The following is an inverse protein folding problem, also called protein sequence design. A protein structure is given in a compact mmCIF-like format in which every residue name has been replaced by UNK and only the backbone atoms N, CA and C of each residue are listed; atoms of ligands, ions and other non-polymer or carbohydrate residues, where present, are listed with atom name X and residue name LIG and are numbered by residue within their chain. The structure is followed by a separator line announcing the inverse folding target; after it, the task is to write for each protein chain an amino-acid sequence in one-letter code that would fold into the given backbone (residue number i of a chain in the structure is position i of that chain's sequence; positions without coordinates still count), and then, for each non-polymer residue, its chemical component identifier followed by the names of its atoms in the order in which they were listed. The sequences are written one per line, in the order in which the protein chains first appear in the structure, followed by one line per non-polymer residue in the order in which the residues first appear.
data_IF_560928621679
#
_entry.id   IF_560928621679
#
_cell.length_a   1.000
_cell.length_b   1.000
_cell.length_c   1.000
_cell.angle_alpha   90.00
_cell.angle_beta   90.00
_cell.angle_gamma   90.00
#
_symmetry.space_group_name_H-M   'P 1'
#
loop_
_entity.id
_entity.type
_entity.pdbx_description
1 polymer ?
#
# COMPACT_ATOMS: atom_id res chain seq x y z
N UNK A 1 -22.21 5.98 -45.53
CA UNK A 1 -20.09 5.61 -45.35
C UNK A 1 -19.46 6.31 -45.84
N UNK A 2 -19.93 7.52 -46.36
CA UNK A 2 -18.75 8.49 -46.70
C UNK A 2 -18.09 9.17 -45.28
N UNK A 3 -19.45 9.57 -44.24
CA UNK A 3 -19.22 10.17 -43.01
C UNK A 3 -18.53 9.53 -42.08
N UNK A 4 -18.68 7.99 -42.11
CA UNK A 4 -17.49 7.53 -41.19
C UNK A 4 -16.06 7.15 -41.71
N UNK A 5 -15.53 6.61 -42.90
CA UNK A 5 -14.29 7.03 -43.13
C UNK A 5 -14.13 8.03 -43.71
N UNK A 6 -14.74 9.34 -43.45
CA UNK A 6 -13.60 10.73 -43.70
C UNK A 6 -13.52 10.70 -41.53
N UNK A 7 -14.60 10.28 -40.94
CA UNK A 7 -14.01 10.04 -39.31
C UNK A 7 -13.09 9.14 -38.78
N UNK A 8 -12.82 8.26 -39.93
CA UNK A 8 -11.87 7.27 -39.43
C UNK A 8 -10.21 7.83 -39.76
N UNK A 9 -10.41 8.52 -41.25
CA UNK A 9 -9.25 9.28 -41.74
C UNK A 9 -8.47 10.63 -40.34
N UNK A 10 -9.88 11.35 -40.50
CA UNK A 10 -9.37 12.02 -39.46
C UNK A 10 -8.74 11.82 -38.30
N UNK A 11 -9.26 10.54 -37.75
CA UNK A 11 -8.60 9.92 -36.26
C UNK A 11 -7.37 9.54 -36.41
N UNK A 12 -7.05 8.62 -37.93
CA UNK A 12 -5.78 8.13 -38.12
C UNK A 12 -4.76 8.96 -38.29
N UNK A 13 -5.35 10.61 -38.92
CA UNK A 13 -4.38 11.50 -38.72
C UNK A 13 -3.95 12.22 -37.65
N UNK A 14 -4.79 12.02 -36.61
CA UNK A 14 -5.11 12.78 -35.60
C UNK A 14 -3.64 11.70 -34.23
N UNK A 15 -3.78 10.70 -34.53
CA UNK A 15 -2.99 9.50 -34.33
C UNK A 15 -1.50 9.49 -34.93
N UNK A 16 -1.27 10.06 -36.03
CA UNK A 16 0.15 10.18 -36.67
C UNK A 16 0.80 11.25 -36.43
N UNK A 17 0.10 12.45 -35.70
CA UNK A 17 0.34 13.83 -35.41
C UNK A 17 1.07 13.85 -34.14
N UNK A 18 0.96 12.84 -32.84
CA UNK A 18 1.21 12.70 -31.56
C UNK A 18 2.54 12.20 -31.56
N UNK A 19 3.61 13.10 -32.03
CA UNK A 19 5.11 12.75 -31.66
C UNK A 19 5.08 14.16 -30.61
N UNK A 20 4.31 12.80 -29.89
CA UNK A 20 5.28 13.53 -28.07
C UNK A 20 6.94 13.32 -27.78
N UNK A 21 7.21 14.71 -28.53
CA UNK A 21 8.54 14.93 -28.17
C UNK A 21 9.18 14.84 -27.14
N UNK A 22 9.61 14.24 -26.34
CA UNK A 22 10.15 14.42 -25.80
C UNK A 22 11.38 15.57 -25.86
N UNK A 23 10.82 16.42 -24.51
CA UNK A 23 12.14 17.56 -24.95
C UNK A 23 13.27 17.22 -24.74
N UNK A 24 14.22 16.29 -25.14
CA UNK A 24 15.81 16.46 -25.34
C UNK A 24 16.25 17.21 -24.45
N UNK A 25 17.60 17.12 -23.80
CA UNK A 25 17.92 18.29 -22.69
C UNK A 25 18.92 19.01 -23.39
N UNK A 26 18.82 20.15 -23.84
CA UNK A 26 19.93 21.62 -24.26
C UNK A 26 21.21 21.02 -23.28
N UNK A 27 21.98 20.88 -23.98
CA UNK A 27 23.88 20.47 -23.57
C UNK A 27 24.07 21.80 -24.34
N UNK A 28 25.63 22.12 -23.72
CA UNK A 28 26.33 22.84 -23.89
C UNK A 28 27.59 22.57 -24.36
N UNK A 29 28.15 22.24 -25.14
CA UNK A 29 29.64 21.47 -26.00
C UNK A 29 30.52 22.52 -25.86
N UNK A 30 31.82 22.70 -25.77
CA UNK A 30 32.60 23.17 -26.05
C UNK A 30 33.16 22.73 -27.07
N UNK A 31 34.16 23.19 -28.17
CA UNK A 31 34.39 23.02 -29.57
C UNK A 31 35.98 23.79 -29.74
N UNK A 32 36.80 23.40 -30.13
CA UNK A 32 37.98 24.46 -30.68
C UNK A 32 38.84 23.70 -31.40
N UNK A 33 39.77 24.50 -31.65
CA UNK A 33 40.51 23.83 -32.96
C UNK A 33 41.73 24.87 -33.20
N UNK A 34 43.13 24.52 -33.75
CA UNK A 34 43.33 25.54 -33.81
C UNK A 34 44.38 25.14 -35.67
N UNK A 35 45.39 25.90 -36.21
CA UNK A 35 46.16 25.61 -37.72
C UNK A 35 45.40 25.48 -38.65
N UNK A 36 43.82 26.48 -38.61
CA UNK A 36 43.32 26.33 -39.48
C UNK A 36 44.29 27.47 -41.12
N UNK A 37 44.58 26.71 -41.55
CA UNK A 37 45.44 27.54 -43.19
C UNK A 37 44.62 27.21 -44.32
N UNK A 38 44.57 28.45 -45.58
CA UNK A 38 44.04 28.49 -46.27
C UNK A 38 44.93 27.16 -46.93
N UNK A 39 44.31 26.34 -48.06
CA UNK A 39 44.72 24.92 -48.52
C UNK A 39 45.70 25.84 -50.03
N UNK A 40 45.35 26.87 -50.54
CA UNK A 40 45.97 27.09 -51.82
C UNK A 40 47.50 28.32 -51.06
N UNK A 41 47.60 28.94 -50.36
CA UNK A 41 48.56 29.84 -49.75
C UNK A 41 49.25 28.83 -48.71
N UNK A 42 48.43 28.04 -47.89
CA UNK A 42 49.88 27.70 -46.62
C UNK A 42 49.36 28.44 -45.99
N UNK A 43 49.00 29.49 -45.73
CA UNK A 43 49.25 30.87 -45.14
C UNK A 43 47.96 30.44 -43.89
N UNK A 44 48.21 30.99 -42.44
CA UNK A 44 47.07 30.84 -41.36
C UNK A 44 46.29 32.41 -41.49
N UNK A 45 44.99 31.33 -41.43
CA UNK A 45 43.60 32.16 -41.98
C UNK A 45 43.56 33.42 -40.46
N UNK A 46 43.53 34.39 -40.89
CA UNK A 46 43.90 35.57 -39.65
C UNK A 46 42.22 35.63 -38.76
N UNK A 47 41.52 35.80 -39.72
CA UNK A 47 40.13 35.72 -39.36
C UNK A 47 38.86 34.78 -40.40
N UNK A 48 37.61 34.11 -39.63
CA UNK A 48 36.94 34.07 -40.58
C UNK A 48 35.84 33.29 -39.81
N UNK A 49 34.71 33.07 -40.42
CA UNK A 49 33.55 32.53 -39.98
C UNK A 49 33.75 31.31 -39.92
N UNK A 50 33.09 30.62 -39.15
CA UNK A 50 33.14 28.75 -39.04
C UNK A 50 31.42 28.69 -38.78
N UNK A 51 31.02 27.65 -39.33
CA UNK A 51 29.74 26.67 -39.24
C UNK A 51 29.72 24.90 -39.09
N UNK A 52 29.66 25.02 -37.56
CA UNK A 52 29.75 23.50 -37.04
C UNK A 52 28.38 23.23 -37.22
N UNK A 53 27.89 22.09 -38.05
CA UNK A 53 27.14 21.02 -38.07
C UNK A 53 27.54 19.79 -37.20
N UNK A 54 26.36 19.41 -36.41
CA UNK A 54 26.27 18.46 -35.80
C UNK A 54 25.35 17.21 -36.70
N UNK A 55 25.82 15.81 -36.48
CA UNK A 55 24.90 14.78 -37.62
C UNK A 55 25.06 13.52 -37.00
N UNK A 56 24.21 12.70 -36.99
CA UNK A 56 23.36 11.76 -36.23
C UNK A 56 24.09 10.46 -37.05
N UNK A 57 24.72 10.39 -38.17
CA UNK A 57 25.54 9.35 -39.26
C UNK A 57 26.75 10.08 -40.08
N UNK A 58 27.51 9.23 -40.08
CA UNK A 58 28.84 9.22 -41.21
C UNK A 58 28.48 9.97 -42.32
N UNK A 59 27.60 8.87 -42.79
CA UNK A 59 26.81 9.10 -44.17
C UNK A 59 25.80 9.15 -44.39
N UNK A 60 24.62 9.74 -45.12
CA UNK A 60 23.75 10.69 -44.79
C UNK A 60 23.09 10.27 -43.49
N UNK A 61 22.53 11.17 -43.02
CA UNK A 61 22.14 11.02 -41.35
C UNK A 61 21.04 12.47 -41.45
N UNK A 62 20.35 13.00 -40.17
CA UNK A 62 19.88 14.44 -39.87
C UNK A 62 20.78 15.00 -39.14
N UNK A 63 20.91 16.36 -39.71
CA UNK A 63 21.40 17.45 -39.21
C UNK A 63 20.71 17.67 -38.34
N UNK A 64 21.09 17.49 -36.67
CA UNK A 64 20.21 17.85 -35.36
C UNK A 64 20.82 18.93 -34.73
N UNK A 65 22.42 19.63 -35.15
CA UNK A 65 22.81 21.28 -34.62
C UNK A 65 23.12 21.87 -35.62
N UNK A 66 23.03 22.80 -36.17
CA UNK A 66 23.64 23.58 -37.22
C UNK A 66 24.04 25.63 -36.71
N UNK A 67 24.98 25.77 -36.47
CA UNK A 67 25.54 27.26 -35.89
C UNK A 67 26.29 27.58 -36.69
N UNK A 68 26.54 29.01 -37.36
CA UNK A 68 27.90 30.01 -37.71
C UNK A 68 27.89 30.96 -36.93
N UNK A 69 29.29 30.84 -36.23
CA UNK A 69 30.00 31.51 -35.99
C UNK A 69 30.92 32.64 -36.21
N UNK A 70 30.31 33.72 -36.49
CA UNK A 70 31.01 35.12 -37.04
C UNK A 70 32.16 35.57 -36.67
N UNK A 71 32.90 35.23 -37.45
CA UNK A 71 34.58 35.60 -36.95
C UNK A 71 34.79 34.69 -35.75
N UNK A 72 34.82 33.46 -35.78
CA UNK A 72 34.72 32.44 -34.50
C UNK A 72 35.95 32.06 -35.26
N UNK A 73 36.84 32.08 -35.94
CA UNK A 73 38.49 31.56 -36.71
C UNK A 73 39.19 33.40 -36.38
N UNK A 74 40.18 32.90 -35.44
CA UNK A 74 41.05 34.21 -34.79
C UNK A 74 42.29 33.77 -34.74
N UNK A 75 43.50 33.89 -35.60
CA UNK A 75 44.85 33.52 -35.82
C UNK A 75 44.64 32.20 -36.54
N UNK A 76 44.14 31.69 -37.19
CA UNK A 76 43.78 30.06 -37.40
C UNK A 76 43.27 28.95 -36.37
N UNK A 77 42.84 29.63 -34.57
CA UNK A 77 42.09 29.26 -33.97
C UNK A 77 40.46 29.47 -33.30
N UNK A 78 40.08 28.54 -33.00
CA UNK A 78 38.87 28.91 -32.36
C UNK A 78 38.58 28.38 -31.15
N UNK A 79 37.66 28.96 -30.59
CA UNK A 79 36.85 28.01 -28.92
C UNK A 79 35.72 28.40 -28.90
N UNK A 80 34.72 27.93 -29.40
CA UNK A 80 33.52 28.17 -29.38
C UNK A 80 32.53 27.14 -28.19
N UNK A 81 31.48 27.77 -27.96
CA UNK A 81 30.36 26.63 -26.92
C UNK A 81 29.15 26.68 -28.27
N UNK A 82 28.81 25.37 -28.21
CA UNK A 82 27.37 24.55 -28.74
C UNK A 82 26.35 24.92 -27.96
N UNK A 83 25.17 24.88 -28.62
CA UNK A 83 23.88 24.25 -28.27
C UNK A 83 23.61 26.07 -27.00
N UNK A 84 24.67 26.71 -26.69
CA UNK A 84 23.91 27.97 -25.79
C UNK A 84 23.05 29.05 -26.53
N UNK A 85 23.18 29.01 -27.21
CA UNK A 85 21.88 29.55 -28.08
C UNK A 85 20.66 29.13 -27.73
N UNK A 86 20.11 29.23 -27.05
CA UNK A 86 18.59 28.96 -26.84
C UNK A 86 17.38 28.71 -27.92
N UNK A 87 17.84 29.28 -29.16
CA UNK A 87 16.86 29.32 -30.40
C UNK A 87 17.17 28.30 -30.99
N UNK A 88 18.55 27.62 -31.20
CA UNK A 88 19.16 26.43 -31.26
C UNK A 88 19.65 25.52 -30.57
N UNK A 89 18.73 24.90 -29.82
CA UNK A 89 19.33 23.74 -29.07
C UNK A 89 20.73 22.62 -29.88
N UNK A 90 20.95 22.51 -28.96
CA UNK A 90 21.80 21.13 -29.40
C UNK A 90 21.21 19.83 -28.34
N UNK A 91 20.09 19.17 -29.09
CA UNK A 91 20.30 18.02 -28.06
C UNK A 91 21.16 16.56 -28.56
N UNK A 92 21.45 15.84 -27.51
CA UNK A 92 22.86 14.62 -27.39
C UNK A 92 21.86 13.54 -26.34
N UNK A 93 22.30 12.23 -26.61
CA UNK A 93 22.47 11.20 -26.26
C UNK A 93 23.67 11.19 -25.02
N UNK A 94 23.91 10.39 -24.55
CA UNK A 94 25.16 10.39 -23.62
C UNK A 94 25.90 9.12 -24.23
N UNK A 95 26.81 9.45 -24.42
CA UNK A 95 27.43 7.79 -25.32
C UNK A 95 27.36 7.82 -26.18
N UNK A 96 26.44 8.20 -26.72
CA UNK A 96 25.99 8.25 -28.51
C UNK A 96 27.34 8.90 -29.17
N UNK A 97 27.23 8.44 -30.58
CA UNK A 97 28.10 8.65 -31.60
C UNK A 97 27.23 9.36 -32.66
N UNK A 98 28.17 10.79 -32.47
CA UNK A 98 27.91 11.83 -33.88
C UNK A 98 28.96 12.23 -34.16
N UNK A 99 28.41 13.09 -35.34
CA UNK A 99 29.54 13.54 -36.48
C UNK A 99 29.84 15.17 -36.56
N UNK A 100 30.93 15.77 -36.28
CA UNK A 100 30.97 17.01 -36.91
C UNK A 100 31.48 17.12 -38.30
N UNK A 101 31.16 18.64 -38.37
CA UNK A 101 31.17 18.79 -40.31
C UNK A 101 31.77 20.69 -40.16
N UNK A 102 32.41 20.54 -40.35
CA UNK A 102 33.48 21.90 -40.51
C UNK A 102 33.00 23.00 -41.91
N UNK A 103 32.28 23.69 -41.76
CA UNK A 103 32.10 24.78 -42.92
C UNK A 103 32.52 26.46 -42.85
N UNK A 104 33.87 26.53 -43.31
CA UNK A 104 34.96 27.59 -42.83
C UNK A 104 34.51 28.64 -44.05
N UNK A 105 34.01 29.75 -44.07
CA UNK A 105 33.68 30.72 -45.00
C UNK A 105 32.84 30.23 -46.24
N UNK A 106 32.01 29.15 -45.66
CA UNK A 106 31.06 28.52 -47.03
C UNK A 106 31.78 27.28 -47.60
N UNK A 107 33.24 27.37 -47.23
CA UNK A 107 34.19 25.76 -48.11
C UNK A 107 34.02 24.89 -46.70
N UNK A 108 33.51 23.64 -47.26
CA UNK A 108 33.04 22.18 -46.72
C UNK A 108 34.79 22.24 -46.30
N UNK A 109 34.93 21.33 -45.04
CA UNK A 109 36.86 21.10 -44.55
C UNK A 109 36.85 19.30 -44.36
N UNK A 110 37.23 18.87 -45.08
CA UNK A 110 37.98 17.32 -45.55
C UNK A 110 39.09 17.28 -43.98
N UNK A 111 38.78 16.06 -43.55
CA UNK A 111 39.67 15.47 -42.50
C UNK A 111 40.29 14.54 -43.02
N UNK A 112 41.77 13.94 -42.53
CA UNK A 112 42.05 12.92 -42.70
C UNK A 112 42.21 11.58 -41.60
N UNK A 113 41.63 10.26 -41.70
CA UNK A 113 41.65 9.41 -40.79
C UNK A 113 42.75 8.84 -40.37
N UNK A 114 43.64 8.11 -39.84
CA UNK A 114 43.92 6.88 -39.60
C UNK A 114 45.25 6.71 -40.60
N UNK A 115 44.30 5.91 -41.45
CA UNK A 115 44.38 5.73 -42.25
C UNK A 115 44.96 6.75 -43.76
N UNK A 116 44.94 8.19 -43.34
CA UNK A 116 45.27 8.86 -44.12
C UNK A 116 44.52 9.11 -45.43
N UNK A 117 43.26 8.50 -45.41
CA UNK A 117 41.84 8.81 -46.38
C UNK A 117 40.93 9.78 -45.71
N UNK A 118 40.76 10.62 -47.04
CA UNK A 118 39.73 11.36 -46.50
C UNK A 118 38.69 11.40 -46.43
N UNK A 119 38.14 11.82 -44.84
CA UNK A 119 37.06 11.96 -44.74
C UNK A 119 35.85 13.11 -44.49
N UNK A 120 34.39 13.43 -44.08
CA UNK A 120 33.97 14.26 -44.31
C UNK A 120 33.85 14.80 -43.28
N UNK A 121 33.57 13.81 -42.02
CA UNK A 121 33.33 14.21 -40.59
C UNK A 121 33.73 13.90 -39.24
N UNK A 122 34.34 14.30 -38.79
CA UNK A 122 34.88 13.94 -37.68
C UNK A 122 33.47 13.25 -36.57
N UNK A 123 33.98 11.97 -35.92
CA UNK A 123 33.38 11.43 -35.18
C UNK A 123 33.16 11.95 -33.62
N UNK A 124 32.61 12.00 -32.73
CA UNK A 124 33.10 12.02 -31.38
C UNK A 124 31.98 11.27 -30.09
N UNK A 125 32.18 10.72 -29.10
CA UNK A 125 30.92 10.20 -28.19
C UNK A 125 30.50 11.31 -27.26
N UNK A 126 28.93 11.54 -27.51
CA UNK A 126 28.93 12.85 -26.78
C UNK A 126 29.16 12.24 -25.11
N UNK A 127 29.60 12.71 -24.33
CA UNK A 127 30.32 13.14 -22.97
C UNK A 127 28.43 13.66 -22.42
N UNK A 128 27.44 13.92 -22.73
CA UNK A 128 26.31 15.09 -22.47
C UNK A 128 25.26 14.64 -23.29
N UNK A 129 24.06 14.49 -22.30
CA UNK A 129 22.88 13.87 -22.82
C UNK A 129 21.78 13.63 -22.06
N UNK A 130 20.87 12.94 -22.71
CA UNK A 130 19.82 12.25 -21.78
C UNK A 130 20.86 10.97 -22.04
N UNK A 131 20.13 10.12 -21.24
CA UNK A 131 20.66 8.22 -21.18
C UNK A 131 18.98 7.88 -21.27
N UNK A 132 19.02 7.15 -22.61
CA UNK A 132 18.45 6.13 -23.13
C UNK A 132 18.09 5.09 -22.45
N UNK A 133 17.21 4.29 -21.98
CA UNK A 133 16.68 3.23 -21.41
C UNK A 133 17.76 1.58 -22.02
N UNK A 134 18.04 1.78 -22.97
CA UNK A 134 19.16 0.80 -23.93
C UNK A 134 20.85 1.46 -23.29
N UNK A 135 21.01 2.54 -22.27
CA UNK A 135 21.86 2.53 -22.06
C UNK A 135 22.10 1.99 -20.48
N UNK A 136 21.19 1.89 -19.98
CA UNK A 136 20.90 1.20 -18.68
C UNK A 136 21.40 -0.37 -18.68
N UNK A 137 22.23 -0.82 -18.42
CA UNK A 137 22.43 -2.43 -18.05
C UNK A 137 21.51 -3.11 -17.26
N UNK A 138 20.86 -4.32 -17.79
CA UNK A 138 19.70 -4.70 -16.94
C UNK A 138 20.18 -4.93 -15.56
N UNK A 139 21.24 -5.13 -15.08
CA UNK A 139 21.29 -5.18 -13.39
C UNK A 139 22.31 -4.03 -12.75
N UNK A 140 21.87 -2.86 -13.49
CA UNK A 140 22.22 -1.55 -12.55
C UNK A 140 21.95 -1.82 -10.99
N UNK A 141 22.00 -0.65 -10.10
CA UNK A 141 21.90 -0.17 -9.21
C UNK A 141 21.57 1.36 -9.23
N UNK A 142 20.46 2.05 -9.08
CA UNK A 142 20.40 3.11 -9.34
C UNK A 142 20.45 3.81 -7.82
N UNK A 143 21.38 4.29 -7.39
CA UNK A 143 21.82 5.14 -6.03
C UNK A 143 21.53 6.66 -6.45
N UNK A 144 20.63 7.07 -5.65
CA UNK A 144 20.12 8.68 -5.83
C UNK A 144 20.17 9.50 -4.19
N UNK A 145 20.48 10.36 -4.26
CA UNK A 145 20.06 11.13 -2.82
C UNK A 145 19.05 11.94 -3.01
N UNK A 146 18.32 11.96 -4.17
CA UNK A 146 16.90 12.34 -4.22
C UNK A 146 15.72 11.85 -4.42
N UNK A 147 14.30 12.53 -4.78
CA UNK A 147 13.59 11.87 -5.43
C UNK A 147 13.63 11.16 -6.81
N UNK A 148 12.80 10.37 -7.11
CA UNK A 148 12.98 9.47 -8.67
C UNK A 148 11.43 9.69 -8.42
N UNK A 149 11.14 10.23 -9.74
CA UNK A 149 9.94 10.64 -10.21
C UNK A 149 9.93 9.88 -11.79
N UNK A 150 9.29 8.83 -11.43
CA UNK A 150 8.30 7.52 -12.84
C UNK A 150 7.21 8.22 -12.92
N UNK A 151 6.76 7.89 -14.37
CA UNK A 151 5.50 7.74 -14.55
C UNK A 151 4.98 6.13 -13.94
N UNK A 152 5.78 5.67 -14.06
CA UNK A 152 5.43 3.67 -13.85
C UNK A 152 6.83 3.47 -13.19
N UNK A 153 6.93 2.54 -12.21
CA UNK A 153 8.30 1.56 -12.10
C UNK A 153 7.28 0.10 -12.31
N UNK A 154 7.92 -0.43 -12.99
CA UNK A 154 8.11 -2.34 -12.99
C UNK A 154 8.79 -2.92 -12.68
N UNK A 155 8.88 -4.27 -11.65
CA UNK A 155 9.58 -5.09 -10.92
C UNK A 155 8.88 -5.66 -10.18
N UNK A 156 9.48 -7.10 -9.28
CA UNK A 156 8.84 -7.88 -8.79
C UNK A 156 8.65 -7.39 -7.09
N UNK A 157 9.57 -6.08 -7.04
CA UNK A 157 9.58 -5.87 -5.39
C UNK A 157 10.25 -6.22 -4.64
N UNK A 158 11.00 -7.73 -4.61
CA UNK A 158 11.98 -8.60 -4.37
C UNK A 158 12.97 -8.03 -3.25
N UNK A 159 13.37 -6.68 -4.10
CA UNK A 159 14.46 -6.07 -3.53
C UNK A 159 13.88 -4.64 -2.85
N UNK A 160 13.33 -4.46 -2.61
CA UNK A 160 12.14 -3.49 -1.33
C UNK A 160 12.48 -4.07 0.13
N UNK A 161 13.48 -3.81 0.93
CA UNK A 161 13.32 -3.74 2.42
C UNK A 161 11.85 -3.22 2.43
N UNK A 162 11.28 -4.14 3.44
CA UNK A 162 9.51 -3.74 4.42
C UNK A 162 10.20 -2.47 4.88
N UNK A 163 11.31 -2.64 5.55
CA UNK A 163 11.65 -1.18 6.67
C UNK A 163 12.20 -0.22 6.01
N UNK A 164 12.20 0.10 4.71
CA UNK A 164 12.51 1.39 4.26
C UNK A 164 11.43 1.83 3.24
N UNK A 165 10.12 0.97 3.09
CA UNK A 165 8.70 1.90 2.80
C UNK A 165 8.18 2.95 3.38
N UNK A 166 8.73 3.30 4.16
CA UNK A 166 8.09 4.44 5.10
C UNK A 166 8.06 5.93 4.10
N UNK A 167 7.05 5.74 3.72
CA UNK A 167 6.31 7.45 3.10
C UNK A 167 5.65 6.71 1.54
N UNK A 168 5.88 5.52 1.33
CA UNK A 168 4.91 5.18 -0.38
C UNK A 168 3.44 5.51 0.21
N UNK A 169 3.14 6.23 0.22
CA UNK A 169 1.24 6.69 -0.01
C UNK A 169 1.30 7.08 -1.14
N UNK A 170 0.97 5.97 -2.01
CA UNK A 170 0.72 5.37 -3.42
C UNK A 170 -1.24 5.34 -3.45
N UNK A 171 -2.15 6.04 -3.89
CA UNK A 171 -3.01 5.67 -3.84
C UNK A 171 -3.97 7.20 -3.64
N UNK A 172 -5.17 6.93 -4.55
CA UNK A 172 -5.82 8.29 -4.75
C UNK A 172 -6.90 8.22 -3.35
N UNK A 173 -6.95 9.60 -3.41
CA UNK A 173 -7.84 9.92 -2.17
C UNK A 173 -9.05 8.95 -2.01
N UNK A 174 -8.82 8.41 -0.87
CA UNK A 174 -9.50 6.85 -0.31
C UNK A 174 -8.85 5.49 -0.66
N UNK A 175 -7.79 5.41 -1.66
CA UNK A 175 -6.62 3.95 -1.72
C UNK A 175 -5.93 3.72 -0.87
N UNK A 176 -5.67 3.78 0.41
CA UNK A 176 -4.80 3.41 1.22
C UNK A 176 -4.09 2.10 0.55
N UNK A 177 -2.50 1.88 -0.15
CA UNK A 177 -2.18 0.51 -0.31
C UNK A 177 -2.22 -0.16 0.88
N UNK A 178 -2.90 -1.07 1.14
CA UNK A 178 -2.47 -1.95 2.02
C UNK A 178 -1.46 -2.89 1.88
N UNK A 179 -0.12 -2.34 2.13
CA UNK A 179 0.90 -3.55 2.32
C UNK A 179 0.25 -4.50 3.55
N UNK A 180 -0.22 -5.45 3.30
CA UNK A 180 -1.47 -6.31 3.66
C UNK A 180 -0.13 -6.52 4.32
N UNK A 181 0.17 -6.54 5.83
CA UNK A 181 0.21 -7.09 6.97
C UNK A 181 -1.14 -7.28 7.42
N UNK A 182 -1.71 -8.10 6.93
CA UNK A 182 -2.73 -8.60 7.30
C UNK A 182 -2.47 -9.28 9.08
N UNK A 183 -2.10 -8.74 9.89
CA UNK A 183 -2.36 -9.25 11.45
C UNK A 183 -3.16 -8.17 11.74
N UNK A 184 -4.26 -7.58 11.43
CA UNK A 184 -4.93 -6.53 12.12
C UNK A 184 -6.31 -7.28 12.07
N UNK A 185 -6.32 -8.05 11.35
CA UNK A 185 -7.68 -8.89 10.98
C UNK A 185 -7.74 -10.47 11.37
N UNK A 186 -6.89 -11.07 12.46
CA UNK A 186 -7.20 -11.89 13.19
C UNK A 186 -6.75 -11.88 14.72
N UNK A 187 -7.20 -10.77 15.44
CA UNK A 187 -7.78 -10.54 16.47
C UNK A 187 -8.93 -10.49 17.17
N UNK A 188 -10.18 -11.43 16.70
CA UNK A 188 -10.79 -11.57 16.68
C UNK A 188 -10.61 -12.92 17.37
N UNK A 189 -9.84 -13.06 18.64
CA UNK A 189 -10.00 -14.22 19.57
C UNK A 189 -11.61 -14.53 19.49
N UNK A 190 -12.08 -15.21 18.94
CA UNK A 190 -13.31 -15.75 18.87
C UNK A 190 -13.27 -16.33 20.42
N UNK A 191 -14.58 -15.44 20.72
CA UNK A 191 -14.94 -16.82 22.00
C UNK A 191 -15.76 -17.64 22.23
N UNK A 192 -15.06 -18.68 23.26
CA UNK A 192 -15.49 -20.17 22.90
C UNK A 192 -16.61 -20.41 23.98
N UNK A 193 -17.27 -19.52 24.45
CA UNK A 193 -18.73 -19.84 25.73
C UNK A 193 -18.98 -18.25 25.61
N UNK A 194 -20.74 -18.77 25.12
CA UNK A 194 -21.26 -17.64 26.23
C UNK A 194 -21.22 -17.08 27.29
N UNK A 195 -21.65 -16.19 28.12
CA UNK A 195 -22.26 -15.64 29.54
C UNK A 195 -21.58 -14.10 29.76
N UNK A 196 -21.83 -13.13 30.89
CA UNK A 196 -20.91 -12.35 31.30
C UNK A 196 -19.25 -12.35 31.37
N UNK A 197 -18.80 -11.25 30.67
CA UNK A 197 -16.91 -10.38 30.25
C UNK A 197 -16.78 -10.25 31.35
N UNK A 198 -17.74 -9.12 32.05
CA UNK A 198 -17.71 -8.20 33.12
C UNK A 198 -18.74 -7.67 33.92
N UNK A 199 -18.71 -8.02 34.91
CA UNK A 199 -20.37 -8.08 35.61
C UNK A 199 -19.66 -8.84 36.91
N UNK A 200 -19.73 -8.00 38.15
CA UNK A 200 -19.68 -8.13 38.99
C UNK A 200 -20.63 -7.69 40.50
N UNK A 201 -20.22 -7.77 41.54
CA UNK A 201 -20.67 -7.03 42.58
C UNK A 201 -21.13 -5.19 42.60
N UNK A 202 -20.40 -4.88 41.70
CA UNK A 202 -20.43 -3.54 41.77
C UNK A 202 -21.62 -3.11 40.70
N UNK A 203 -21.77 -4.13 40.15
CA UNK A 203 -23.06 -3.38 38.49
C UNK A 203 -24.08 -3.76 39.26
N UNK A 204 -24.23 -3.70 39.89
CA UNK A 204 -25.86 -4.04 40.68
C UNK A 204 -25.75 -3.43 42.56
N UNK A 205 -26.63 -2.94 42.90
CA UNK A 205 -27.63 -2.39 43.95
C UNK A 205 -28.63 -2.59 44.27
N UNK A 206 -29.04 -3.26 45.93
CA UNK A 206 -30.22 -3.32 45.99
C UNK A 206 -30.81 -1.90 46.64
N UNK A 207 -31.96 -1.92 46.29
CA UNK A 207 -32.31 -0.34 46.30
C UNK A 207 -33.21 -0.26 48.02
N UNK A 208 -33.31 -0.84 48.54
CA UNK A 208 -34.28 -1.27 50.22
C UNK A 208 -35.42 -1.15 50.11
N UNK A 209 -36.30 -1.32 48.68
CA UNK A 209 -37.67 -1.25 48.73
C UNK A 209 -37.85 -2.66 47.71
N UNK A 210 -37.40 -3.85 47.65
CA UNK A 210 -37.47 -4.86 47.07
C UNK A 210 -37.51 -4.65 45.44
N UNK A 211 -36.62 -3.53 45.08
CA UNK A 211 -36.08 -3.52 43.83
C UNK A 211 -34.60 -3.67 43.80
N UNK A 212 -34.46 -4.01 42.38
CA UNK A 212 -32.60 -4.30 42.35
C UNK A 212 -32.53 -3.58 41.10
N UNK A 213 -31.41 -2.24 40.89
CA UNK A 213 -30.77 -1.78 39.90
C UNK A 213 -29.64 -2.80 39.26
N UNK A 214 -29.70 -2.64 37.96
CA UNK A 214 -28.13 -3.42 37.19
C UNK A 214 -27.75 -2.12 36.39
N UNK A 215 -26.43 -2.51 35.76
CA UNK A 215 -25.41 -1.45 35.40
C UNK A 215 -25.13 -1.70 34.27
N UNK A 216 -24.37 -1.15 33.24
CA UNK A 216 -24.23 -1.77 32.12
C UNK A 216 -23.36 -3.21 32.01
N UNK A 217 -23.51 -3.91 31.01
CA UNK A 217 -22.96 -5.10 31.26
C UNK A 217 -22.56 -5.11 29.76
N UNK A 218 -21.17 -6.26 29.48
CA UNK A 218 -20.66 -6.37 29.17
C UNK A 218 -21.23 -7.85 28.68
N UNK A 219 -21.78 -8.28 27.87
CA UNK A 219 -22.26 -10.25 27.47
C UNK A 219 -21.75 -10.72 26.51
N UNK A 220 -21.40 -12.32 26.51
CA UNK A 220 -21.13 -13.09 25.17
C UNK A 220 -21.97 -14.23 24.90
N UNK A 221 -22.91 -13.93 23.59
CA UNK A 221 -24.05 -14.62 23.68
C UNK A 221 -23.44 -15.37 22.22
N UNK A 222 -24.88 -16.57 21.92
CA UNK A 222 -25.25 -16.97 20.65
C UNK A 222 -26.64 -16.18 20.09
N UNK A 223 -26.63 -16.57 18.93
CA UNK A 223 -27.34 -15.95 18.18
C UNK A 223 -29.03 -16.94 18.41
N UNK A 224 -28.93 -17.83 19.07
CA UNK A 224 -29.76 -19.09 18.65
C UNK A 224 -29.40 -20.31 19.82
N UNK A 225 -30.25 -21.14 20.06
CA UNK A 225 -30.09 -21.71 21.74
C UNK A 225 -29.58 -22.81 21.27
N UNK A 226 -29.02 -23.53 20.27
CA UNK A 226 -28.01 -24.55 20.02
C UNK A 226 -26.48 -24.62 20.52
N UNK A 227 -25.92 -23.63 20.59
CA UNK A 227 -24.71 -23.05 21.26
C UNK A 227 -24.06 -23.23 19.49
N UNK A 228 -24.40 -23.10 18.59
CA UNK A 228 -23.76 -23.12 16.94
C UNK A 228 -23.86 -21.63 16.81
N UNK A 229 -22.77 -21.62 16.04
CA UNK A 229 -21.80 -20.50 15.43
C UNK A 229 -20.78 -20.05 15.95
N UNK A 230 -20.96 -18.60 15.67
CA UNK A 230 -19.69 -17.41 16.73
C UNK A 230 -20.19 -16.64 17.96
N UNK A 231 -19.75 -16.62 18.77
CA UNK A 231 -20.14 -16.00 20.07
C UNK A 231 -19.81 -14.90 19.74
N UNK A 232 -20.84 -13.63 19.76
CA UNK A 232 -20.60 -11.95 20.00
C UNK A 232 -20.51 -11.61 21.15
N UNK A 233 -20.24 -10.58 21.20
CA UNK A 233 -20.11 -9.46 22.36
C UNK A 233 -20.88 -8.20 22.15
N UNK A 234 -21.81 -8.03 22.83
CA UNK A 234 -22.97 -7.46 23.63
C UNK A 234 -22.92 -6.51 24.57
N UNK A 235 -22.76 -5.16 24.24
CA UNK A 235 -22.64 -4.39 25.54
C UNK A 235 -24.35 -3.95 26.11
N UNK A 236 -24.70 -4.30 26.99
CA UNK A 236 -26.26 -4.02 27.33
C UNK A 236 -26.75 -3.07 28.40
N UNK A 237 -27.43 -2.12 28.35
CA UNK A 237 -28.05 -0.97 28.69
C UNK A 237 -29.02 -2.10 30.20
N UNK A 238 -28.53 -1.58 31.51
CA UNK A 238 -29.01 -1.75 32.74
C UNK A 238 -30.60 -1.24 32.64
N UNK A 239 -30.70 -1.79 34.04
CA UNK A 239 -32.19 -0.51 34.38
C UNK A 239 -32.46 -1.26 35.90
N UNK A 240 -33.89 -0.82 36.43
CA UNK A 240 -34.20 -1.43 37.77
C UNK A 240 -35.58 -2.38 37.41
N UNK A 241 -35.57 -2.83 38.52
CA UNK A 241 -36.03 -4.51 38.58
C UNK A 241 -36.95 -4.96 39.59
N UNK A 242 -37.95 -4.85 39.87
CA UNK A 242 -39.07 -5.42 40.89
C UNK A 242 -39.34 -6.62 40.73
N UNK A 243 -38.76 -6.88 42.08
CA UNK A 243 -38.72 -8.79 42.61
C UNK A 243 -40.41 -8.79 42.89
N UNK A 244 -40.72 -10.12 42.66
CA UNK A 244 -41.73 -11.17 43.74
C UNK A 244 -41.23 -11.49 44.81
N UNK A 245 -42.27 -10.64 45.90
CA UNK A 245 -41.63 -11.27 47.15
C UNK A 245 -42.04 -12.98 47.59
N UNK A 246 -41.03 -13.68 48.36
CA UNK A 246 -41.06 -14.84 48.29
C UNK A 246 -40.84 -16.01 47.61
N UNK A 247 -40.56 -15.34 46.55
CA UNK A 247 -40.15 -16.19 45.17
C UNK A 247 -38.49 -16.05 44.54
N UNK A 248 -38.24 -17.26 44.41
CA UNK A 248 -36.72 -16.74 43.33
C UNK A 248 -36.84 -15.74 42.12
N UNK A 249 -36.25 -15.45 41.78
CA UNK A 249 -35.86 -14.93 40.26
C UNK A 249 -34.62 -14.84 40.08
N UNK A 250 -34.31 -14.44 38.60
CA UNK A 250 -33.49 -14.64 38.04
C UNK A 250 -33.16 -13.27 36.94
N UNK A 251 -31.98 -12.52 37.19
CA UNK A 251 -31.74 -11.28 35.86
C UNK A 251 -30.43 -11.97 35.09
N UNK A 252 -30.95 -11.96 33.96
CA UNK A 252 -30.34 -12.88 33.11
C UNK A 252 -30.63 -11.68 31.71
N UNK A 253 -29.13 -12.04 31.01
CA UNK A 253 -29.03 -11.15 29.42
C UNK A 253 -29.67 -12.34 28.48
N UNK A 254 -30.81 -11.37 27.81
CA UNK A 254 -30.83 -12.38 26.32
C UNK A 254 -30.91 -11.63 25.05
N UNK A 255 -30.55 -12.52 24.06
CA UNK A 255 -30.08 -11.70 22.90
C UNK A 255 -31.44 -10.74 22.01
N UNK A 256 -32.68 -11.94 22.37
CA UNK A 256 -34.16 -11.06 21.62
C UNK A 256 -33.65 -10.28 20.58
N UNK A 257 -33.53 -11.41 19.65
CA UNK A 257 -33.77 -11.61 18.05
C UNK A 257 -32.30 -10.60 17.51
N UNK A 258 -31.51 -9.95 18.40
CA UNK A 258 -30.30 -9.65 18.21
C UNK A 258 -30.21 -8.27 18.71
N UNK A 259 -31.18 -7.98 19.48
CA UNK A 259 -31.24 -6.50 20.16
C UNK A 259 -31.26 -7.08 21.96
N UNK A 260 -30.41 -7.15 22.12
CA UNK A 260 -29.73 -7.69 23.56
C UNK A 260 -30.51 -6.82 24.55
N UNK A 261 -31.17 -7.55 25.40
CA UNK A 261 -31.85 -7.24 26.65
C UNK A 261 -31.37 -7.84 27.92
N UNK A 262 -31.39 -6.67 29.45
CA UNK A 262 -31.25 -7.52 30.24
C UNK A 262 -33.06 -7.88 30.96
N UNK A 263 -33.02 -8.72 31.24
CA UNK A 263 -34.66 -9.74 31.24
C UNK A 263 -34.59 -10.27 32.77
N UNK A 264 -36.10 -9.88 33.15
CA UNK A 264 -35.97 -10.48 34.88
C UNK A 264 -37.06 -11.88 34.72
N UNK A 265 -36.67 -13.12 35.09
CA UNK A 265 -37.26 -14.25 34.90
C UNK A 265 -37.60 -14.75 36.25
N UNK A 266 -38.76 -15.18 36.04
CA UNK A 266 -39.22 -15.51 37.47
C UNK A 266 -38.58 -17.24 37.36
N UNK A 267 -39.15 -17.31 38.69
CA UNK A 267 -38.12 -18.74 38.81
C UNK A 267 -38.93 -19.87 38.32
N UNK A 268 -39.97 -19.97 37.84
CA UNK A 268 -40.76 -21.34 37.19
C UNK A 268 -40.19 -21.37 35.86
N UNK A 269 -40.02 -19.90 35.67
CA UNK A 269 -39.25 -20.32 33.97
C UNK A 269 -37.69 -20.24 33.84
N UNK A 270 -37.01 -20.63 34.48
CA UNK A 270 -35.72 -21.09 34.84
C UNK A 270 -35.34 -21.68 33.53
N UNK A 271 -36.30 -22.38 32.76
CA UNK A 271 -35.71 -23.51 31.71
C UNK A 271 -35.53 -22.61 30.64
N UNK A 272 -35.62 -21.13 30.75
CA UNK A 272 -35.40 -20.43 29.67
C UNK A 272 -34.01 -19.70 29.72
N UNK A 273 -33.44 -20.27 30.62
CA UNK A 273 -31.76 -19.83 30.57
C UNK A 273 -31.01 -20.81 30.40
N UNK A 274 -30.47 -21.11 28.84
CA UNK A 274 -30.02 -21.97 28.37
C UNK A 274 -27.90 -21.93 28.18
N UNK A 275 -27.85 -20.99 28.80
CA UNK A 275 -26.29 -20.31 28.34
C UNK A 275 -25.69 -20.65 27.25
N UNK A 276 -26.69 -20.20 26.20
CA UNK A 276 -26.52 -20.08 25.06
C UNK A 276 -26.61 -18.70 24.55
N UNK A 277 -28.23 -18.07 24.03
CA UNK A 277 -28.71 -16.79 23.86
C UNK A 277 -29.08 -16.06 24.92
N UNK A 278 -29.03 -17.00 25.68
CA UNK A 278 -29.89 -16.55 27.45
C UNK A 278 -28.79 -16.92 28.68
N UNK A 279 -27.78 -16.14 29.39
CA UNK A 279 -27.26 -16.44 30.19
C UNK A 279 -27.27 -15.94 31.49
N UNK A 280 -27.24 -16.34 32.71
CA UNK A 280 -27.86 -15.41 33.79
C UNK A 280 -26.62 -14.74 34.58
N UNK A 281 -27.47 -13.66 35.19
CA UNK A 281 -26.03 -12.88 36.08
C UNK A 281 -26.33 -12.83 37.48
N UNK A 282 -27.49 -12.74 37.66
CA UNK A 282 -27.69 -13.01 39.19
C UNK A 282 -28.92 -14.18 39.25
N UNK A 283 -28.95 -14.49 40.36
CA UNK A 283 -30.32 -15.31 41.57
C UNK A 283 -30.36 -14.61 42.42
N UNK A 284 -32.10 -14.26 42.67
CA UNK A 284 -32.47 -13.17 43.82
C UNK A 284 -33.56 -13.93 44.64
N UNK A 285 -33.20 -13.98 45.81
CA UNK A 285 -34.56 -14.71 46.72
C UNK A 285 -35.24 -13.48 47.54
N UNK A 286 -36.21 -12.59 47.14
CA UNK A 286 -36.86 -11.53 47.98
C UNK A 286 -37.89 -12.00 49.60
N UNK A 287 -37.39 -11.65 50.02
CA UNK A 287 -37.93 -11.45 51.74
C UNK A 287 -38.51 -10.13 52.14
N UNK A 288 -39.23 -10.00 51.74
CA UNK A 288 -39.77 -8.41 52.52
C UNK A 288 -39.05 -6.83 51.27
N UNK A 289 -38.50 -6.28 52.60
CA UNK A 289 -37.44 -5.35 51.56
C UNK A 289 -35.77 -5.98 51.56
N UNK A 290 -35.98 -6.92 51.53
CA UNK A 290 -34.31 -7.54 52.08
C UNK A 290 -34.84 -8.54 50.86
N UNK A 291 -33.32 -8.29 49.85
CA UNK A 291 -32.45 -9.30 49.00
C UNK A 291 -31.62 -10.02 49.08
N UNK A 292 -31.33 -11.54 48.64
CA UNK A 292 -30.60 -12.44 48.95
C UNK A 292 -29.87 -12.36 47.64
N UNK A 293 -29.05 -11.70 47.12
CA UNK A 293 -28.51 -11.76 45.92
C UNK A 293 -27.19 -12.87 45.74
N UNK A 294 -27.21 -13.87 45.24
CA UNK A 294 -26.26 -14.87 44.57
C UNK A 294 -26.02 -14.42 42.81
N UNK A 295 -24.33 -14.20 43.16
CA UNK A 295 -23.82 -13.46 41.70
C UNK A 295 -23.56 -14.76 41.46
N UNK A 296 -23.53 -14.86 39.68
CA UNK A 296 -23.27 -15.92 38.84
C UNK A 296 -21.54 -15.10 37.97
N UNK A 297 -20.97 -13.91 38.31
CA UNK A 297 -19.95 -13.61 37.87
C UNK A 297 -19.43 -13.94 36.47
N UNK A 298 -18.11 -13.65 36.39
CA UNK A 298 -17.87 -13.38 34.90
C UNK A 298 -17.71 -15.21 34.17
N UNK A 299 -18.92 -15.85 33.70
CA UNK A 299 -18.76 -17.23 33.12
C UNK A 299 -18.24 -17.00 32.23
N UNK A 300 -18.77 -15.67 30.91
CA UNK A 300 -18.28 -15.77 29.81
C UNK A 300 -16.36 -15.48 29.84
N UNK A 301 -16.07 -15.87 30.73
CA UNK A 301 -14.58 -15.20 31.16
C UNK A 301 -13.92 -17.19 31.39
N UNK A 302 -14.27 -18.09 29.98
CA UNK A 302 -13.25 -19.47 30.16
C UNK A 302 -14.43 -20.42 31.40
N UNK A 303 -15.52 -20.30 30.57
CA UNK A 303 -16.23 -21.60 31.15
C UNK A 303 -16.39 -23.01 31.25
N UNK A 304 -16.01 -23.08 29.64
CA UNK A 304 -15.67 -24.52 29.09
C UNK A 304 -14.03 -24.82 29.87
N UNK A 305 -13.13 -24.40 30.29
CA UNK A 305 -12.09 -24.35 31.02
C UNK A 305 -12.75 -24.88 32.81
N UNK A 306 -13.19 -23.96 33.45
CA UNK A 306 -13.62 -24.06 34.78
C UNK A 306 -14.58 -25.45 34.80
N UNK A 307 -15.02 -25.51 34.00
CA UNK A 307 -16.30 -26.84 33.78
C UNK A 307 -15.25 -28.11 34.10
N UNK A 308 -14.34 -27.99 33.03
CA UNK A 308 -13.66 -28.98 32.70
C UNK A 308 -12.65 -28.93 34.18
N UNK A 309 -12.04 -28.03 34.59
CA UNK A 309 -11.14 -28.15 36.23
C UNK A 309 -12.46 -29.03 37.06
N UNK A 310 -13.37 -28.41 37.18
CA UNK A 310 -14.57 -28.64 38.37
C UNK A 310 -15.01 -30.37 38.11
N UNK A 311 -14.92 -30.92 36.65
CA UNK A 311 -15.01 -32.23 36.44
C UNK A 311 -14.18 -32.67 36.73
N UNK A 312 -12.73 -32.23 36.48
CA UNK A 312 -11.69 -33.08 36.88
C UNK A 312 -11.45 -33.44 38.70
N UNK A 313 -12.09 -32.32 39.32
CA UNK A 313 -11.02 -32.03 40.42
C UNK A 313 -12.31 -32.11 41.34
N UNK A 314 -13.39 -32.12 41.46
CA UNK A 314 -14.46 -32.45 42.12
C UNK A 314 -15.80 -33.66 41.93
N UNK A 315 -15.37 -34.47 40.39
CA UNK A 315 -16.09 -35.38 40.07
C UNK A 315 -15.32 -36.39 39.56
N UNK A 316 -14.14 -36.76 39.79
CA UNK A 316 -13.01 -37.47 39.04
C UNK A 316 -13.88 -38.90 38.92
N UNK A 317 -14.65 -39.47 39.99
CA UNK A 317 -15.32 -40.76 40.01
C UNK A 317 -16.58 -40.75 39.90
N UNK A 318 -17.47 -39.78 39.59
CA UNK A 318 -18.97 -40.41 39.43
C UNK A 318 -19.40 -40.98 38.03
N UNK A 319 -19.85 -42.25 38.79
CA UNK A 319 -20.58 -43.04 37.92
C UNK A 319 -21.08 -42.18 37.27
N UNK A 320 -20.76 -42.21 35.22
CA UNK A 320 -21.94 -42.21 34.43
C UNK A 320 -22.45 -43.66 34.31
N UNK A 321 -23.89 -43.46 34.57
CA UNK A 321 -25.07 -44.60 34.69
C UNK A 321 -24.27 -45.67 33.28
N UNK A 322 -24.43 -46.87 34.30
CA UNK A 322 -23.76 -47.99 33.58
C UNK A 322 -23.91 -49.19 34.57
N UNK A 323 -24.68 -50.43 34.47
CA UNK A 323 -24.64 -51.68 35.11
C UNK A 323 -23.94 -51.94 36.20
N UNK A 324 -24.57 -52.24 37.47
CA UNK A 324 -23.75 -52.73 38.51
C UNK A 324 -23.69 -53.90 38.59
N UNK A 325 -22.57 -54.89 38.06
CA UNK A 325 -22.39 -55.98 37.89
C UNK A 325 -22.09 -56.43 39.44
N UNK A 326 -23.08 -57.28 40.48
CA UNK A 326 -22.64 -57.72 41.84
C UNK A 326 -22.25 -59.39 41.41
N UNK A 327 -21.31 -59.74 41.55
CA UNK A 327 -21.00 -60.87 42.06
C UNK A 327 -21.38 -61.38 43.49
N UNK A 328 -22.66 -61.85 43.47
CA UNK A 328 -22.68 -62.96 44.83
C UNK A 328 -22.67 -64.11 45.32
N UNK A 329 -21.38 -64.37 45.22
CA UNK A 329 -20.49 -65.33 45.84
C UNK A 329 -21.26 -65.86 47.13
N UNK A 330 -21.84 -66.97 46.67
CA UNK A 330 -22.82 -67.60 47.87
C UNK A 330 -21.67 -68.74 48.85
N UNK A 331 -21.92 -68.32 49.73
CA UNK A 331 -20.96 -69.62 50.56
C UNK A 331 -22.33 -69.93 51.55
#
# INVERSE_FOLDING_TARGET
MKNKILFLILIGILFFSINLGSAALNVSLSDQGTGVKNISSGETLELANITIQVWDSVVAGNIIYNETFINGIINGSWNVMLGENSSNNLSLEYGEVYYKEYIINGEDVDFKDYNDSIVERKFFYSPLGDIGGEDLAGNININTTGNITADYFFGDGSGLPHETLFGLTGGTENEHYHLTENAAENTERGYISAGALDFDSSDWNDNGDGTIFIGNVTVLLYDNVYHEGIVEKFNITGGNFTLTDGTVSYIAADYNGGSPIIKLIAGEDVAEIDMSYCVPLLTISREGNRLFVLDWGNVGKGLSGKLFYRTMRVSPFVRQSGLMIVDEGEG
#
